data_IF_540181912108
#
_entry.id   IF_540181912108
#
_cell.length_a   1.000
_cell.length_b   1.000
_cell.length_c   1.000
_cell.angle_alpha   90.00
_cell.angle_beta   90.00
_cell.angle_gamma   90.00
#
_symmetry.space_group_name_H-M   'P 1'
#
loop_
_entity.id
_entity.type
_entity.pdbx_description
1 polymer ?
#
# COMPACT_ATOMS: atom_id res chain seq x y z
N UNK A 1 25.84 4.86 -12.07
CA UNK A 1 24.92 6.55 -10.54
C UNK A 1 24.24 5.65 -9.53
N UNK A 2 24.67 5.75 -8.74
CA UNK A 2 24.22 5.33 -7.44
C UNK A 2 23.30 6.54 -7.04
N UNK A 3 21.59 5.93 -7.50
CA UNK A 3 20.86 6.25 -6.39
C UNK A 3 20.78 6.06 -4.98
N UNK A 4 20.90 6.90 -3.93
CA UNK A 4 20.58 6.46 -2.63
C UNK A 4 19.54 5.97 -1.68
N UNK A 5 18.14 5.94 -2.88
CA UNK A 5 17.34 5.38 -2.59
C UNK A 5 16.43 4.64 -3.18
N UNK A 6 16.36 3.14 -3.37
CA UNK A 6 15.79 2.60 -4.41
C UNK A 6 14.41 1.94 -3.59
N UNK A 7 13.14 2.30 -3.74
CA UNK A 7 12.22 1.41 -3.40
C UNK A 7 11.79 0.47 -4.87
N UNK A 8 11.93 -0.90 -4.33
CA UNK A 8 11.79 -1.93 -5.49
C UNK A 8 10.70 -2.44 -5.47
N UNK A 9 10.13 -3.00 -6.00
CA UNK A 9 9.18 -3.99 -6.39
C UNK A 9 9.23 -5.05 -7.94
N UNK A 10 8.48 -5.83 -7.55
CA UNK A 10 8.80 -6.73 -8.43
C UNK A 10 7.42 -7.58 -9.23
N UNK A 11 8.07 -7.59 -9.96
CA UNK A 11 6.34 -7.94 -11.45
C UNK A 11 5.52 -9.23 -10.53
N UNK A 12 4.90 -9.03 -10.41
CA UNK A 12 3.74 -10.71 -9.41
C UNK A 12 3.74 -11.59 -10.88
N UNK A 13 3.57 -10.95 -11.78
CA UNK A 13 3.27 -12.04 -13.28
C UNK A 13 4.14 -12.31 -13.99
N UNK A 14 4.95 -11.02 -14.24
CA UNK A 14 6.34 -10.97 -15.31
C UNK A 14 7.45 -11.71 -14.50
N UNK A 15 8.02 -12.47 -14.39
CA UNK A 15 9.29 -12.95 -13.74
C UNK A 15 10.03 -12.25 -14.35
N UNK A 16 11.22 -11.70 -13.33
CA UNK A 16 12.25 -10.96 -13.12
C UNK A 16 12.36 -9.29 -13.89
N UNK A 17 10.85 -8.80 -14.15
CA UNK A 17 10.81 -7.62 -14.05
C UNK A 17 10.98 -6.90 -12.79
N UNK A 18 11.49 -5.74 -12.42
CA UNK A 18 11.27 -4.93 -11.34
C UNK A 18 11.37 -3.51 -12.05
N UNK A 19 10.86 -3.15 -11.01
CA UNK A 19 10.76 -1.54 -10.95
C UNK A 19 11.85 -0.65 -9.93
N UNK A 20 12.13 0.24 -10.08
CA UNK A 20 12.76 1.00 -9.04
C UNK A 20 12.54 2.10 -9.11
N UNK A 21 12.03 3.30 -7.57
CA UNK A 21 11.94 4.54 -7.69
C UNK A 21 13.27 4.99 -7.31
N UNK A 22 13.07 6.61 -7.42
CA UNK A 22 14.55 7.20 -7.36
C UNK A 22 14.52 8.99 -7.22
N UNK A 23 15.09 9.55 -5.81
CA UNK A 23 15.05 10.22 -5.63
C UNK A 23 15.66 11.50 -7.04
N UNK A 24 16.48 10.94 -8.01
CA UNK A 24 15.93 11.64 -9.63
C UNK A 24 15.01 12.17 -10.18
N UNK A 25 13.81 11.81 -9.57
CA UNK A 25 12.38 11.42 -10.09
C UNK A 25 12.05 11.00 -11.39
N UNK A 26 12.69 9.69 -11.59
CA UNK A 26 12.29 8.63 -12.47
C UNK A 26 12.20 6.94 -11.60
N UNK A 27 11.68 6.68 -12.62
CA UNK A 27 11.40 5.03 -12.28
C UNK A 27 11.68 4.34 -13.03
N UNK A 28 12.90 3.37 -12.67
CA UNK A 28 13.67 2.37 -14.04
C UNK A 28 12.68 1.07 -13.71
N UNK A 29 13.00 0.71 -14.82
CA UNK A 29 12.42 -0.89 -15.15
C UNK A 29 13.26 -1.47 -15.64
N UNK A 30 13.60 -2.98 -14.93
CA UNK A 30 14.78 -3.30 -15.24
C UNK A 30 14.35 -4.75 -15.75
N UNK A 31 15.06 -5.65 -16.43
CA UNK A 31 14.44 -7.23 -16.81
C UNK A 31 15.55 -7.89 -16.59
N UNK A 32 15.56 -8.44 -15.44
CA UNK A 32 17.12 -9.40 -14.50
C UNK A 32 17.27 -10.65 -15.76
N UNK A 33 16.31 -10.91 -16.69
CA UNK A 33 16.64 -12.11 -17.72
C UNK A 33 17.41 -11.85 -18.89
N UNK A 34 17.91 -10.00 -19.02
CA UNK A 34 18.80 -9.90 -19.81
C UNK A 34 20.01 -9.61 -19.30
N UNK A 35 20.52 -10.06 -18.03
CA UNK A 35 21.41 -10.15 -17.60
C UNK A 35 22.74 -11.29 -18.20
N UNK A 36 23.56 -10.56 -18.92
CA UNK A 36 25.05 -11.37 -19.12
C UNK A 36 26.86 -11.24 -18.33
N UNK A 37 26.36 -12.67 -17.97
CA UNK A 37 27.34 -12.74 -17.05
C UNK A 37 29.00 -11.76 -17.53
N UNK A 38 29.31 -11.59 -18.82
CA UNK A 38 30.25 -11.20 -19.71
C UNK A 38 30.50 -10.12 -19.46
N UNK A 39 29.46 -8.95 -19.62
CA UNK A 39 29.17 -7.41 -19.38
C UNK A 39 29.47 -7.16 -17.59
N UNK A 40 28.84 -8.06 -16.58
CA UNK A 40 28.97 -7.38 -15.34
C UNK A 40 28.26 -6.34 -14.98
N UNK A 41 27.26 -5.81 -15.98
CA UNK A 41 26.27 -4.71 -16.22
C UNK A 41 24.77 -4.99 -16.56
N UNK A 42 24.35 -4.87 -16.18
CA UNK A 42 22.54 -4.68 -16.16
C UNK A 42 22.19 -2.87 -16.67
N UNK A 43 21.52 -2.73 -17.42
CA UNK A 43 21.26 -1.41 -17.73
C UNK A 43 19.69 -1.56 -18.17
N UNK A 44 18.98 -0.47 -17.34
CA UNK A 44 17.22 -0.58 -17.64
C UNK A 44 16.81 -0.78 -18.54
N UNK A 45 15.69 -1.35 -18.75
CA UNK A 45 15.20 -1.53 -20.17
C UNK A 45 14.71 -0.37 -20.43
N UNK A 46 13.81 0.82 -19.52
CA UNK A 46 13.54 1.52 -19.78
C UNK A 46 13.66 2.42 -18.10
N UNK A 47 13.48 4.14 -18.70
CA UNK A 47 13.31 4.85 -17.50
C UNK A 47 12.56 5.67 -17.76
N UNK A 48 11.32 5.76 -16.80
CA UNK A 48 10.31 6.43 -17.27
C UNK A 48 10.03 8.19 -16.40
N UNK A 49 9.61 8.84 -16.87
CA UNK A 49 10.08 10.53 -16.78
C UNK A 49 8.46 11.63 -16.61
N UNK A 50 7.76 11.36 -15.59
CA UNK A 50 7.05 12.00 -15.45
C UNK A 50 6.69 13.19 -14.04
N UNK A 51 7.35 12.46 -13.29
CA UNK A 51 7.17 13.23 -11.86
C UNK A 51 8.55 14.29 -11.70
N UNK A 52 7.76 15.36 -10.89
CA UNK A 52 8.56 16.59 -10.70
C UNK A 52 9.12 17.02 -9.52
N UNK A 53 9.23 15.74 -8.61
CA UNK A 53 9.82 15.80 -7.45
C UNK A 53 10.43 14.17 -7.45
N UNK A 54 10.61 14.07 -5.65
CA UNK A 54 11.43 12.61 -5.98
C UNK A 54 10.04 11.41 -5.71
N UNK A 55 10.29 10.43 -6.28
CA UNK A 55 9.46 9.52 -6.36
C UNK A 55 9.81 8.50 -4.86
N UNK A 56 8.60 8.24 -4.16
CA UNK A 56 8.94 7.73 -2.88
C UNK A 56 8.40 6.64 -3.42
N UNK A 57 7.47 6.09 -4.38
CA UNK A 57 6.66 4.79 -4.30
C UNK A 57 6.22 4.64 -5.67
N UNK A 58 6.68 2.93 -5.91
CA UNK A 58 5.99 2.10 -7.00
C UNK A 58 5.63 0.84 -6.77
N UNK A 59 4.43 0.71 -7.83
CA UNK A 59 3.82 -1.09 -7.33
C UNK A 59 2.97 -1.44 -8.60
N UNK A 60 3.92 -2.48 -9.01
CA UNK A 60 3.47 -3.39 -10.24
C UNK A 60 1.78 -3.44 -9.91
N UNK A 61 0.88 -3.55 -11.02
CA UNK A 61 -0.61 -4.19 -10.87
C UNK A 61 -0.88 -5.36 -10.44
N UNK A 62 -1.25 -6.00 -9.40
CA UNK A 62 -1.67 -7.47 -9.62
C UNK A 62 -2.45 -8.83 -10.19
N UNK A 63 -2.88 -7.68 -11.42
CA UNK A 63 -3.28 -8.12 -12.61
C UNK A 63 -2.95 -7.75 -13.87
N UNK A 64 -2.27 -7.19 -13.78
CA UNK A 64 -1.91 -6.43 -15.24
C UNK A 64 -0.35 -5.98 -14.92
N UNK A 65 0.03 -7.65 -16.38
CA UNK A 65 1.77 -7.36 -16.38
C UNK A 65 2.50 -6.06 -16.59
N UNK A 66 1.65 -5.60 -17.16
CA UNK A 66 2.05 -4.07 -18.23
C UNK A 66 1.65 -2.90 -17.18
N UNK A 67 0.78 -2.67 -16.30
CA UNK A 67 0.53 -1.42 -15.72
C UNK A 67 1.37 -1.73 -13.99
N UNK A 68 1.58 -0.09 -13.95
CA UNK A 68 2.24 0.24 -12.41
C UNK A 68 1.78 1.52 -12.26
N UNK A 69 1.64 1.62 -10.95
CA UNK A 69 1.59 2.80 -10.48
C UNK A 69 3.00 3.59 -9.87
N UNK A 70 3.10 5.04 -9.74
CA UNK A 70 4.22 5.51 -8.96
C UNK A 70 3.68 6.61 -8.31
N UNK A 71 4.14 7.13 -7.11
CA UNK A 71 4.00 8.17 -6.17
C UNK A 71 5.32 9.50 -6.13
N UNK A 72 4.93 10.28 -5.27
CA UNK A 72 6.09 11.11 -4.94
C UNK A 72 5.68 12.09 -4.16
N UNK A 73 6.94 13.01 -4.08
CA UNK A 73 6.66 14.53 -3.56
C UNK A 73 5.83 15.53 -3.79
N UNK A 74 5.37 14.96 -5.19
CA UNK A 74 4.87 16.00 -6.27
C UNK A 74 3.18 16.10 -5.81
N UNK A 75 2.70 15.32 -4.91
CA UNK A 75 1.54 14.81 -4.78
C UNK A 75 1.10 14.37 -5.79
N UNK A 76 1.44 13.27 -6.53
CA UNK A 76 0.27 12.67 -7.73
C UNK A 76 0.80 10.97 -7.23
N UNK A 77 0.01 10.62 -8.58
CA UNK A 77 -0.28 9.37 -8.26
C UNK A 77 0.26 9.31 -10.02
N UNK A 78 1.09 8.49 -10.82
CA UNK A 78 1.15 8.00 -11.97
C UNK A 78 0.88 6.97 -12.56
N UNK A 79 -0.24 6.65 -13.38
CA UNK A 79 -0.27 5.07 -13.94
C UNK A 79 0.48 5.40 -15.23
N UNK A 80 0.98 4.07 -15.25
CA UNK A 80 2.09 3.54 -16.85
C UNK A 80 1.57 2.52 -17.12
N UNK A 81 1.64 2.47 -18.46
CA UNK A 81 1.54 1.27 -19.03
C UNK A 81 2.63 0.84 -20.04
N UNK A 82 3.53 0.05 -19.64
CA UNK A 82 4.89 -0.95 -20.38
C UNK A 82 5.01 -0.67 -21.78
N UNK A 83 3.68 -1.10 -22.61
CA UNK A 83 3.52 -0.74 -23.80
C UNK A 83 3.87 0.40 -24.53
N UNK A 84 3.33 1.19 -23.97
CA UNK A 84 3.56 2.76 -24.84
C UNK A 84 4.87 2.96 -24.77
N UNK A 85 5.11 3.27 -25.90
CA UNK A 85 6.79 3.22 -26.54
C UNK A 85 6.95 4.92 -26.47
N UNK A 86 6.12 6.07 -25.62
CA UNK A 86 6.30 7.41 -25.20
C UNK A 86 6.68 7.97 -24.22
N UNK A 87 6.90 6.57 -23.44
CA UNK A 87 6.92 6.90 -21.86
C UNK A 87 6.66 8.01 -20.69
N UNK A 88 5.66 7.91 -21.21
CA UNK A 88 4.33 9.08 -20.74
C UNK A 88 3.24 8.71 -19.53
N UNK A 89 3.01 8.99 -18.77
CA UNK A 89 2.26 8.67 -17.73
C UNK A 89 0.61 8.48 -18.33
N UNK A 90 0.24 7.24 -18.65
CA UNK A 90 -1.23 7.31 -19.11
C UNK A 90 -2.67 7.86 -18.48
N UNK A 91 -2.35 8.14 -16.90
CA UNK A 91 -2.95 8.50 -16.12
C UNK A 91 -2.26 9.47 -15.01
N UNK A 92 -2.70 11.26 -14.76
CA UNK A 92 -1.78 11.84 -13.89
C UNK A 92 -2.95 12.68 -12.65
N UNK A 93 -2.85 12.21 -11.39
CA UNK A 93 -3.67 12.53 -10.68
C UNK A 93 -3.08 13.59 -9.57
N UNK A 94 -3.68 14.32 -8.88
CA UNK A 94 -2.97 14.75 -7.44
C UNK A 94 -4.07 13.75 -6.89
N UNK A 95 -3.22 12.86 -5.95
CA UNK A 95 -3.72 12.13 -5.19
C UNK A 95 -3.94 12.63 -3.85
N UNK A 96 -3.08 13.38 -3.33
CA UNK A 96 -3.22 13.99 -2.26
C UNK A 96 -3.12 15.77 -1.91
N UNK A 97 -2.89 16.57 -0.67
CA UNK A 97 -2.66 17.41 -0.21
C UNK A 97 -1.26 17.31 0.24
N UNK A 98 -0.63 16.32 0.48
CA UNK A 98 0.16 16.46 0.91
C UNK A 98 1.12 15.67 -0.10
N UNK A 99 2.54 15.19 0.37
CA UNK A 99 3.65 14.32 -0.31
C UNK A 99 3.06 12.74 -0.22
N UNK A 100 2.96 11.82 -0.79
CA UNK A 100 2.46 11.07 -1.37
C UNK A 100 3.77 9.82 -1.12
N UNK A 101 3.33 9.30 -0.10
CA UNK A 101 4.49 8.16 0.42
C UNK A 101 4.93 6.69 0.22
N UNK A 102 3.43 6.48 -0.15
CA UNK A 102 3.07 4.49 -0.15
C UNK A 102 2.22 4.75 -1.74
N UNK A 103 2.17 3.46 -2.42
CA UNK A 103 1.06 2.87 -3.19
C UNK A 103 1.09 1.41 -3.19
N UNK A 104 -0.40 1.13 -3.17
CA UNK A 104 -0.40 -0.09 -3.01
C UNK A 104 -1.90 -0.79 -4.26
N UNK A 105 -1.69 -1.27 -4.96
CA UNK A 105 -2.84 -2.12 -5.82
C UNK A 105 -3.60 -3.33 -5.19
N UNK A 106 -4.67 -3.16 -5.08
CA UNK A 106 -5.30 -4.68 -3.97
C UNK A 106 -5.16 -6.27 -4.93
N UNK A 107 -4.94 -6.67 -4.20
CA UNK A 107 -5.15 -8.38 -4.55
C UNK A 107 -5.96 -8.85 -5.11
N UNK A 108 -7.26 -8.34 -5.00
CA UNK A 108 -8.28 -8.81 -5.12
C UNK A 108 -9.34 -8.72 -5.87
N UNK A 109 -9.13 -7.03 -6.24
CA UNK A 109 -9.68 -5.94 -7.15
C UNK A 109 -8.96 -5.59 -8.30
N UNK A 110 -9.01 -5.57 -9.68
CA UNK A 110 -8.22 -5.15 -10.45
C UNK A 110 -8.46 -3.47 -10.87
N UNK A 111 -9.54 -3.22 -10.06
CA UNK A 111 -9.61 -1.30 -10.43
C UNK A 111 -9.11 -0.98 -8.92
N UNK A 112 -8.60 -1.67 -8.34
CA UNK A 112 -8.41 -0.61 -6.45
C UNK A 112 -7.29 -0.41 -6.04
N UNK A 113 -6.87 0.68 -5.97
CA UNK A 113 -5.29 1.19 -5.23
C UNK A 113 -5.50 2.21 -4.59
N UNK A 114 -4.81 1.84 -3.27
CA UNK A 114 -4.76 2.90 -2.11
C UNK A 114 -3.12 3.49 -2.46
N UNK A 115 -3.11 4.60 -1.72
CA UNK A 115 -2.33 5.64 -1.56
C UNK A 115 -2.14 6.35 -0.30
N UNK A 116 -0.75 6.56 0.15
CA UNK A 116 -0.85 6.48 1.97
C UNK A 116 -0.20 7.88 1.46
N UNK A 117 -0.12 9.10 2.45
CA UNK A 117 -0.03 10.43 2.52
C UNK A 117 0.85 11.22 3.21
N UNK A 118 1.52 11.90 3.68
CA UNK A 118 1.97 13.17 4.44
C UNK A 118 1.00 13.98 5.11
N UNK A 119 -0.13 14.03 4.40
CA UNK A 119 -1.61 14.45 4.92
C UNK A 119 -2.47 13.63 5.80
N UNK A 120 -1.93 12.49 5.85
CA UNK A 120 -2.56 11.73 7.01
C UNK A 120 -3.00 10.89 6.95
N UNK A 121 -3.94 10.92 5.88
CA UNK A 121 -4.58 9.78 4.95
C UNK A 121 -4.45 9.15 4.30
N UNK A 122 -5.36 7.79 4.14
CA UNK A 122 -4.93 6.81 2.78
C UNK A 122 -6.21 7.12 2.22
N UNK A 123 -5.84 7.48 0.43
CA UNK A 123 -6.76 7.89 -0.13
C UNK A 123 -7.08 6.12 -0.93
N UNK A 124 -8.64 5.76 -1.18
CA UNK A 124 -9.08 4.80 -1.78
C UNK A 124 -9.33 5.15 -3.84
N UNK A 125 -8.59 4.78 -4.60
CA UNK A 125 -9.02 4.89 -6.41
C UNK A 125 -9.78 4.06 -6.74
N UNK A 126 -10.71 4.31 -7.75
CA UNK A 126 -11.26 3.33 -8.88
C UNK A 126 -10.12 3.76 -9.91
N UNK A 127 -9.66 2.65 -10.66
CA UNK A 127 -8.72 3.04 -12.14
C UNK A 127 -9.58 3.06 -13.01
N UNK A 128 -10.95 3.07 -13.06
CA UNK A 128 -11.98 3.41 -13.80
C UNK A 128 -12.80 4.65 -13.76
N UNK A 129 -12.69 5.35 -12.74
CA UNK A 129 -13.03 6.79 -13.10
C UNK A 129 -11.80 7.71 -11.41
N UNK A 130 -10.78 8.04 -11.80
CA UNK A 130 -9.90 8.90 -11.34
C UNK A 130 -10.05 10.27 -10.84
N UNK A 131 -10.82 10.82 -11.30
CA UNK A 131 -11.21 11.76 -11.13
C UNK A 131 -11.34 12.48 -9.35
N UNK A 132 -12.19 11.22 -8.72
CA UNK A 132 -12.02 11.36 -7.30
C UNK A 132 -11.70 10.60 -6.93
N UNK A 133 -11.35 10.54 -5.45
CA UNK A 133 -10.92 9.31 -4.84
C UNK A 133 -12.23 8.87 -4.26
N UNK A 134 -12.60 7.20 -4.01
CA UNK A 134 -13.48 6.64 -3.55
C UNK A 134 -13.79 6.71 -2.34
N UNK A 135 -12.69 6.78 -1.16
CA UNK A 135 -12.75 6.96 0.37
C UNK A 135 -11.59 7.47 0.78
N UNK A 136 -11.79 8.29 1.90
CA UNK A 136 -10.80 8.47 2.38
C UNK A 136 -10.99 8.01 4.05
N UNK A 137 -9.62 7.46 4.37
CA UNK A 137 -9.57 6.76 5.38
C UNK A 137 -8.43 7.41 6.64
N UNK A 138 -9.15 8.08 7.59
CA UNK A 138 -8.79 9.19 8.57
C UNK A 138 -8.67 8.67 9.83
N UNK A 139 -7.74 8.13 10.50
CA UNK A 139 -7.30 7.86 11.87
C UNK A 139 -5.85 8.20 12.19
N UNK A 140 -5.06 8.32 11.33
CA UNK A 140 -3.71 8.76 11.65
C UNK A 140 -3.49 9.96 12.02
N UNK A 141 -2.36 10.47 12.90
CA UNK A 141 -2.57 11.91 13.35
C UNK A 141 -1.24 12.50 13.06
N UNK A 142 -0.42 11.47 12.39
CA UNK A 142 0.50 11.72 11.10
C UNK A 142 0.99 11.18 10.23
N UNK A 143 1.98 11.50 9.51
CA UNK A 143 2.22 11.40 8.29
C UNK A 143 2.27 9.62 7.96
N UNK A 144 1.58 9.13 6.86
CA UNK A 144 1.23 7.58 6.81
C UNK A 144 2.31 6.81 5.60
N UNK A 145 3.31 6.47 5.91
CA UNK A 145 4.42 5.91 5.85
C UNK A 145 4.73 4.92 4.63
N UNK A 146 3.58 3.60 4.92
CA UNK A 146 3.46 2.53 4.20
C UNK A 146 2.07 1.68 4.26
N UNK A 147 1.80 1.02 3.08
CA UNK A 147 0.19 1.26 3.27
C UNK A 147 0.60 -1.29 2.61
N UNK A 148 -0.22 -1.90 2.80
CA UNK A 148 -0.44 -2.65 2.41
C UNK A 148 -1.34 -3.99 2.36
N UNK A 149 -1.91 -4.07 1.43
CA UNK A 149 -3.44 -5.17 1.45
C UNK A 149 -3.63 -6.56 1.93
N UNK A 150 -4.21 -7.00 2.81
CA UNK A 150 -4.14 -8.46 3.15
C UNK A 150 -3.74 -9.73 1.91
N UNK A 151 -3.20 -10.06 2.22
CA UNK A 151 -3.64 -11.39 0.69
C UNK A 151 -4.37 -12.70 1.22
N UNK A 152 -5.12 -12.00 2.20
CA UNK A 152 -6.43 -13.32 2.60
C UNK A 152 -7.24 -12.76 2.48
N UNK A 153 -7.61 -11.46 2.75
CA UNK A 153 -8.93 -10.53 3.11
C UNK A 153 -9.23 -9.55 2.08
N UNK A 154 -10.13 -9.60 1.01
CA UNK A 154 -10.57 -8.99 0.35
C UNK A 154 -10.49 -7.08 0.23
N UNK A 155 -11.00 -7.27 1.62
CA UNK A 155 -11.36 -6.12 1.64
C UNK A 155 -10.67 -5.53 3.28
N UNK A 156 -9.38 -6.20 3.67
CA UNK A 156 -8.60 -5.78 4.50
C UNK A 156 -7.43 -4.82 4.07
N UNK A 157 -6.68 -3.75 4.61
CA UNK A 157 -5.46 -3.25 4.16
C UNK A 157 -5.10 -2.66 5.67
N UNK A 158 -3.18 -2.49 5.58
CA UNK A 158 -2.66 -2.12 6.74
C UNK A 158 -2.48 -0.90 6.15
N UNK A 159 -2.08 0.41 6.77
CA UNK A 159 -1.40 1.50 6.83
C UNK A 159 -0.50 1.73 8.25
N UNK A 160 0.91 2.16 8.08
CA UNK A 160 1.62 2.41 8.91
C UNK A 160 1.91 3.70 8.68
N UNK A 161 2.53 4.62 10.08
CA UNK A 161 2.70 5.96 10.38
C UNK A 161 3.61 6.45 11.13
N UNK A 162 4.38 7.64 10.85
CA UNK A 162 4.88 8.48 11.87
C UNK A 162 4.19 8.09 13.04
N UNK A 163 3.58 8.19 12.99
CA UNK A 163 2.05 8.56 14.51
C UNK A 163 2.67 7.34 15.50
N UNK A 164 3.73 6.47 15.13
CA UNK A 164 4.19 5.09 15.97
C UNK A 164 3.00 3.95 16.02
N UNK A 165 2.03 4.04 15.24
CA UNK A 165 0.99 3.38 14.83
C UNK A 165 0.20 2.57 13.53
N UNK A 166 -0.25 0.74 13.48
CA UNK A 166 -0.64 0.80 12.55
C UNK A 166 -1.85 0.24 12.66
N UNK A 167 -2.03 0.64 11.29
CA UNK A 167 -3.67 0.90 11.80
C UNK A 167 -4.08 -0.28 10.51
N UNK A 168 -5.39 -1.28 11.50
CA UNK A 168 -5.73 -2.46 10.19
C UNK A 168 -7.49 -1.60 9.67
N UNK A 169 -7.67 -2.21 8.85
CA UNK A 169 -8.52 -1.36 8.46
C UNK A 169 -9.43 -2.52 7.74
N UNK A 170 -10.98 -2.26 7.55
CA UNK A 170 -11.86 -3.18 6.87
C UNK A 170 -12.93 -2.40 6.38
N UNK A 171 -12.73 -2.48 5.34
CA UNK A 171 -13.54 -1.52 3.65
C UNK A 171 -14.58 -1.79 3.63
N UNK A 172 -15.37 -3.14 4.11
CA UNK A 172 -16.38 -3.57 3.97
C UNK A 172 -17.72 -3.21 5.29
N UNK A 173 -16.55 -2.05 6.33
CA UNK A 173 -18.01 -1.59 7.23
C UNK A 173 -17.66 0.01 7.32
N UNK A 174 -17.07 0.41 5.62
CA UNK A 174 -17.64 1.73 5.41
C UNK A 174 -18.95 2.17 5.31
N UNK A 175 -19.54 3.40 6.11
CA UNK A 175 -20.95 3.41 6.50
C UNK A 175 -21.36 2.68 7.16
N UNK A 176 -20.87 1.72 8.06
CA UNK A 176 -21.75 1.44 9.31
C UNK A 176 -21.75 2.38 10.41
N UNK A 177 -23.30 2.18 11.17
CA UNK A 177 -24.03 3.33 12.09
C UNK A 177 -22.90 2.75 13.05
N UNK A 178 -22.34 3.28 13.83
CA UNK A 178 -21.60 3.28 14.85
C UNK A 178 -22.42 3.94 15.98
N UNK A 179 -22.10 2.94 17.57
CA UNK A 179 -22.30 3.31 18.68
C UNK A 179 -21.72 5.18 19.07
N UNK A 180 -22.33 6.19 19.51
CA UNK A 180 -21.59 7.41 20.09
C UNK A 180 -20.00 7.00 20.92
N UNK A 181 -20.42 5.72 21.51
CA UNK A 181 -19.58 5.53 22.18
C UNK A 181 -18.02 4.46 21.37
N UNK A 182 -18.52 4.14 20.42
CA UNK A 182 -17.48 3.76 19.68
C UNK A 182 -17.01 4.24 18.52
N UNK A 183 -17.82 5.74 18.06
CA UNK A 183 -17.06 6.48 17.19
C UNK A 183 -16.06 7.48 18.05
N UNK A 184 -15.95 7.19 19.52
CA UNK A 184 -15.03 8.17 19.78
C UNK A 184 -13.50 7.38 19.22
N UNK A 185 -13.26 6.13 19.37
CA UNK A 185 -12.34 5.26 19.07
C UNK A 185 -11.71 5.85 17.45
N UNK A 186 -12.85 6.08 16.64
CA UNK A 186 -12.15 5.72 15.27
C UNK A 186 -13.55 5.31 14.38
N UNK A 187 -13.25 5.56 13.10
CA UNK A 187 -14.64 5.63 11.94
C UNK A 187 -15.19 3.71 11.85
N UNK A 188 -15.86 3.79 11.43
CA UNK A 188 -16.36 2.28 11.65
C UNK A 188 -15.15 1.54 10.62
N UNK A 189 -14.49 1.57 9.43
CA UNK A 189 -13.96 0.80 9.06
C UNK A 189 -12.56 0.27 9.61
N UNK A 190 -12.25 1.66 11.03
CA UNK A 190 -10.93 1.03 11.74
C UNK A 190 -11.00 -0.05 12.50
N UNK A 191 -10.63 -1.38 11.83
CA UNK A 191 -10.72 -2.62 12.29
C UNK A 191 -9.87 -3.10 14.04
N UNK A 192 -8.39 -2.39 14.15
CA UNK A 192 -7.67 -2.44 14.92
C UNK A 192 -6.24 -1.20 14.98
N UNK A 193 -6.10 -0.82 16.12
CA UNK A 193 -4.37 -0.28 16.07
C UNK A 193 -3.58 -0.64 16.89
N UNK A 194 -2.89 -0.61 16.17
CA UNK A 194 -1.24 -1.88 16.93
C UNK A 194 -0.69 -0.39 17.33
N UNK A 195 -0.55 0.00 18.70
CA UNK A 195 0.44 0.56 19.29
C UNK A 195 1.54 0.39 19.92
N UNK A 196 2.15 -0.51 19.40
CA UNK A 196 3.46 -1.38 20.30
C UNK A 196 4.79 -1.03 19.93
N UNK A 197 4.88 0.15 18.87
CA UNK A 197 6.48 0.50 18.26
C UNK A 197 6.59 1.91 19.68
N UNK A 198 7.52 1.97 19.80
CA UNK A 198 8.18 3.34 20.28
C UNK A 198 8.60 4.56 19.49
N UNK A 199 8.97 3.88 18.42
CA UNK A 199 9.56 4.47 17.00
C UNK A 199 8.43 4.51 15.93
N UNK A 200 8.49 5.30 15.12
CA UNK A 200 8.24 5.65 13.56
C UNK A 200 8.38 3.82 12.98
N UNK A 201 6.56 3.15 12.32
CA UNK A 201 7.15 2.17 11.91
C UNK A 201 7.28 2.39 9.94
N UNK A 202 8.21 1.97 10.04
CA UNK A 202 8.87 2.15 7.84
C UNK A 202 8.66 1.50 6.93
N UNK A 203 8.40 -0.29 7.67
CA UNK A 203 8.06 -1.20 7.07
C UNK A 203 7.23 -1.92 7.43
N UNK A 204 6.03 -2.59 6.79
CA UNK A 204 4.86 -3.70 7.14
C UNK A 204 5.06 -4.66 5.96
N UNK A 205 4.30 -5.68 6.28
CA UNK A 205 4.49 -7.13 5.66
C UNK A 205 3.47 -8.17 6.18
N UNK A 206 2.26 -8.58 5.42
CA UNK A 206 1.41 -9.36 5.82
C UNK A 206 1.75 -10.89 5.79
N UNK A 207 1.97 -11.61 6.05
CA UNK A 207 2.02 -13.51 6.27
C UNK A 207 0.98 -13.54 5.00
N UNK A 208 1.83 -14.52 3.90
CA UNK A 208 1.42 -15.07 2.64
C UNK A 208 0.64 -16.75 3.50
N UNK A 209 0.80 -16.94 4.54
CA UNK A 209 0.21 -18.12 5.41
C UNK A 209 -0.62 -18.04 6.55
N UNK A 210 -0.40 -17.56 7.00
CA UNK A 210 -1.15 -17.18 8.28
C UNK A 210 -1.66 -15.75 8.67
N UNK A 211 -3.69 -16.06 7.84
CA UNK A 211 -4.02 -14.82 8.22
C UNK A 211 -4.00 -13.95 9.44
N UNK A 212 -4.02 -12.74 9.36
CA UNK A 212 -3.64 -11.50 10.51
C UNK A 212 -2.75 -11.96 10.93
N UNK A 213 -1.91 -12.46 10.45
CA UNK A 213 -0.22 -12.27 11.03
C UNK A 213 0.44 -11.05 10.36
N UNK A 214 0.86 -10.03 10.62
CA UNK A 214 1.62 -8.79 9.90
C UNK A 214 3.09 -8.60 10.90
N UNK A 215 3.94 -8.60 10.20
CA UNK A 215 5.32 -8.29 10.26
C UNK A 215 5.39 -6.64 10.10
N UNK A 216 6.19 -5.81 11.39
CA UNK A 216 6.02 -4.68 11.11
C UNK A 216 7.62 -4.42 11.51
N UNK A 217 8.77 -2.91 11.06
CA UNK A 217 9.72 -2.89 11.10
C UNK A 217 9.77 -1.66 11.15
N UNK A 218 10.86 -0.88 12.55
CA UNK A 218 10.48 0.52 12.88
C UNK A 218 11.56 1.47 12.84
N UNK A 219 12.49 2.25 12.99
CA UNK A 219 13.53 2.92 12.76
C UNK A 219 14.70 2.84 14.36
N UNK A 220 14.02 2.36 15.19
CA UNK A 220 14.17 1.79 16.61
C UNK A 220 15.56 0.60 16.10
N UNK A 221 15.53 0.18 15.28
CA UNK A 221 15.74 -1.22 14.78
C UNK A 221 15.12 -2.53 15.35
N UNK A 222 13.72 -2.42 15.60
CA UNK A 222 12.71 -3.27 16.27
C UNK A 222 11.59 -4.05 15.16
N UNK A 223 11.83 -5.15 14.92
CA UNK A 223 10.87 -5.77 13.92
C UNK A 223 9.85 -6.22 15.10
N UNK A 224 8.78 -6.54 14.93
CA UNK A 224 7.47 -7.36 15.91
C UNK A 224 6.48 -8.12 14.72
N UNK A 225 6.26 -9.18 15.26
CA UNK A 225 5.42 -10.20 14.13
C UNK A 225 4.05 -10.23 15.48
N UNK A 226 2.94 -9.48 14.98
CA UNK A 226 2.09 -9.52 15.94
C UNK A 226 0.43 -9.85 14.98
N UNK A 227 -0.31 -9.86 15.25
CA UNK A 227 -1.79 -10.30 14.95
C UNK A 227 -2.88 -9.94 15.63
N UNK A 228 -3.92 -9.27 15.05
CA UNK A 228 -5.22 -9.26 16.01
C UNK A 228 -5.64 -10.07 17.14
N UNK A 229 -6.41 -9.54 18.03
CA UNK A 229 -6.71 -11.33 18.98
C UNK A 229 -7.81 -11.46 18.10
N UNK A 230 -8.25 -12.46 18.16
CA UNK A 230 -9.07 -13.65 17.58
C UNK A 230 -10.62 -13.05 17.53
N UNK A 231 -10.92 -11.91 19.03
CA UNK A 231 -12.47 -11.78 19.46
C UNK A 231 -12.46 -10.51 18.37
N UNK A 232 -11.73 -9.73 17.79
CA UNK A 232 -11.86 -8.49 17.04
C UNK A 232 -11.90 -9.01 15.11
N UNK A 233 -11.05 -10.20 14.90
CA UNK A 233 -11.31 -10.40 13.44
C UNK A 233 -12.21 -11.58 13.02
N UNK A 234 -12.70 -12.16 14.10
CA UNK A 234 -13.39 -13.02 14.02
C UNK A 234 -14.68 -13.33 14.67
N UNK A 235 -16.00 -13.54 13.84
CA UNK A 235 -17.46 -12.92 14.02
C UNK A 235 -17.25 -13.95 15.38
N UNK A 236 -18.26 -13.09 16.62
CA UNK A 236 -18.51 -14.35 17.77
C UNK A 236 -19.27 -15.57 17.41
N UNK A 237 -18.69 -16.63 17.86
CA UNK A 237 -19.62 -17.57 17.59
C UNK A 237 -21.12 -17.42 17.92
N UNK A 238 -22.32 -17.57 17.23
CA UNK A 238 -23.65 -17.11 17.62
C UNK A 238 -23.66 -17.92 18.68
N UNK A 239 -24.09 -18.01 20.16
CA UNK A 239 -24.65 -19.04 20.75
C UNK A 239 -25.35 -20.03 20.53
N UNK A 240 -25.53 -21.14 21.10
CA UNK A 240 -26.40 -21.75 20.22
C UNK A 240 -27.84 -21.46 20.74
N UNK A 241 -28.53 -21.78 19.86
CA UNK A 241 -29.99 -20.97 20.60
C UNK A 241 -30.05 -22.41 21.57
N UNK A 242 -30.88 -21.75 22.68
CA UNK A 242 -31.51 -22.31 23.82
C UNK A 242 -32.38 -23.49 23.52
N UNK A 243 -32.89 -23.60 22.29
CA UNK A 243 -33.42 -24.42 21.72
C UNK A 243 -32.84 -25.70 20.86
N UNK A 244 -31.86 -25.85 20.91
CA UNK A 244 -31.00 -27.10 20.47
C UNK A 244 -30.25 -27.68 22.20
N UNK A 245 -30.63 -27.50 22.84
CA UNK A 245 -30.74 -28.14 24.44
C UNK A 245 -31.72 -29.10 25.17
N UNK A 246 -32.92 -29.14 24.02
CA UNK A 246 -34.09 -30.11 24.35
C UNK A 246 -33.60 -31.27 23.92
#
# INVERSE_FOLDING_TARGET
VGSEMCIRDRNPIRQGHILCASEDTTVCHWDLNAYQKESKTLHPLRTYRGHSAIVEDVAWHNHHENLFASVGDDRQMLLWDTRDSNEVPKYRVEAHTGEVNAVSFSPASEYIVATGSSDKTVGLWDLRNLSTHLHSLEAHTDEVLQIAWSPHHETVLCSASSDRRVNVWDLSRIGEEQAPEDAEDGPAELLFVHGGHISRPTDLSWSPKDPWKIATAAEDNIVMVWQPARSIVEPAEAEPDAADLE
#
